data_IF_056553860061
#
_entry.id   IF_056553860061
#
_cell.length_a   1.000
_cell.length_b   1.000
_cell.length_c   1.000
_cell.angle_alpha   90.00
_cell.angle_beta   90.00
_cell.angle_gamma   90.00
#
_symmetry.space_group_name_H-M   'P 1'
#
loop_
_entity.id
_entity.type
_entity.pdbx_description
1 polymer ?
#
# COMPACT_ATOMS: atom_id res chain seq x y z
N UNK A 1 -5.25 36.85 41.77
CA UNK A 1 -5.46 36.79 39.88
C UNK A 1 -4.24 36.74 39.51
N UNK A 2 -2.91 37.26 39.88
CA UNK A 2 -1.71 37.26 39.37
C UNK A 2 -0.87 35.24 39.16
N UNK A 3 -1.53 34.56 39.72
CA UNK A 3 -1.14 32.81 39.61
C UNK A 3 -1.60 32.50 38.38
N UNK A 4 -3.17 32.60 38.00
CA UNK A 4 -3.83 32.63 36.70
C UNK A 4 -3.23 33.08 35.73
N UNK A 5 -2.69 34.13 35.50
CA UNK A 5 -1.85 35.00 34.38
C UNK A 5 -0.79 33.99 33.97
N UNK A 6 0.06 34.16 35.41
CA UNK A 6 1.55 33.12 34.97
C UNK A 6 1.62 31.72 34.42
N UNK A 7 0.22 30.91 34.57
CA UNK A 7 0.33 29.14 34.47
C UNK A 7 -0.03 29.52 32.95
N UNK A 8 -0.64 30.87 32.64
CA UNK A 8 -1.05 30.73 30.67
C UNK A 8 -0.12 31.08 30.08
N UNK A 9 0.67 31.93 30.83
CA UNK A 9 1.92 32.42 29.62
C UNK A 9 3.01 31.46 29.70
N UNK A 10 3.24 30.75 30.78
CA UNK A 10 4.18 29.36 30.70
C UNK A 10 3.19 28.49 29.71
N UNK A 11 2.08 28.00 29.52
CA UNK A 11 1.48 26.79 28.49
C UNK A 11 1.77 27.61 27.72
N UNK A 12 1.15 29.18 26.92
CA UNK A 12 1.43 29.36 25.72
C UNK A 12 2.79 29.30 24.84
N UNK A 13 3.86 29.53 25.97
CA UNK A 13 5.32 29.59 25.92
C UNK A 13 5.89 28.03 25.61
N UNK A 14 5.42 27.03 25.94
CA UNK A 14 5.64 25.83 25.84
C UNK A 14 4.53 25.56 24.39
N UNK A 15 3.86 25.56 24.06
CA UNK A 15 3.13 25.27 22.78
C UNK A 15 4.37 26.48 21.57
N UNK A 16 3.71 27.27 21.61
CA UNK A 16 4.97 28.08 20.91
C UNK A 16 6.83 27.57 20.28
N UNK A 17 7.15 26.70 21.28
CA UNK A 17 8.15 26.02 21.29
C UNK A 17 8.40 24.82 20.79
N UNK A 18 7.18 24.03 21.31
CA UNK A 18 6.51 22.49 20.40
C UNK A 18 6.26 23.41 18.93
N UNK A 19 5.49 24.27 18.60
CA UNK A 19 5.36 24.49 16.87
C UNK A 19 6.51 25.36 16.32
N UNK A 20 7.29 25.66 17.05
CA UNK A 20 9.26 26.13 15.85
C UNK A 20 9.51 24.96 16.39
N UNK A 21 9.91 23.94 17.12
CA UNK A 21 10.70 22.75 16.76
C UNK A 21 9.87 21.50 16.00
N UNK A 22 8.75 21.28 15.76
CA UNK A 22 8.00 20.77 14.57
C UNK A 22 8.33 21.46 13.05
N UNK A 23 8.58 22.81 13.33
CA UNK A 23 9.03 23.26 11.93
C UNK A 23 9.73 22.83 11.51
N UNK A 24 11.22 23.67 12.52
CA UNK A 24 12.59 23.34 12.30
C UNK A 24 13.08 21.92 11.73
N UNK A 25 12.17 21.06 12.55
CA UNK A 25 12.28 19.53 12.67
C UNK A 25 11.63 19.08 10.88
N UNK A 26 10.61 20.13 10.33
CA UNK A 26 9.91 19.09 8.72
C UNK A 26 11.19 20.06 8.11
N UNK A 27 11.79 21.51 8.19
CA UNK A 27 12.05 22.38 7.42
C UNK A 27 13.87 21.20 7.11
N UNK A 28 14.73 21.02 8.63
CA UNK A 28 15.56 20.40 8.29
C UNK A 28 15.44 19.13 8.02
N UNK A 29 14.29 18.33 7.68
CA UNK A 29 13.75 17.04 7.27
C UNK A 29 13.52 16.99 5.87
N UNK A 30 12.78 18.40 5.35
CA UNK A 30 12.91 18.77 3.76
C UNK A 30 14.12 18.40 3.11
N UNK A 31 15.20 19.64 3.62
CA UNK A 31 16.33 19.86 3.45
C UNK A 31 16.96 19.00 3.27
N UNK A 32 17.08 17.49 4.29
CA UNK A 32 17.61 16.47 3.82
C UNK A 32 17.30 15.71 2.76
N UNK A 33 15.91 15.32 3.03
CA UNK A 33 15.96 14.90 1.87
C UNK A 33 15.75 15.23 0.06
N UNK A 34 15.95 16.80 0.20
CA UNK A 34 16.28 17.38 -1.00
C UNK A 34 17.48 16.97 -1.16
N UNK A 35 18.17 16.78 -0.53
CA UNK A 35 19.75 16.93 -1.19
C UNK A 35 19.72 15.12 -1.10
N UNK A 36 19.04 14.68 -0.48
CA UNK A 36 19.21 13.03 -0.78
C UNK A 36 18.78 12.87 -2.39
N UNK A 37 17.77 13.55 -2.93
CA UNK A 37 16.95 13.38 -3.97
C UNK A 37 17.62 13.51 -5.37
N UNK A 38 18.59 14.32 -5.00
CA UNK A 38 20.07 15.17 -5.96
C UNK A 38 20.85 14.73 -5.78
N UNK A 39 21.06 13.81 -4.75
CA UNK A 39 22.35 12.68 -4.63
C UNK A 39 22.52 11.60 -6.20
N UNK A 40 23.50 10.80 -6.33
CA UNK A 40 23.88 9.85 -7.41
C UNK A 40 22.80 9.02 -6.55
N UNK A 41 22.73 8.62 -5.47
CA UNK A 41 22.08 7.79 -4.42
C UNK A 41 20.21 7.88 -4.41
N UNK A 42 19.53 8.79 -5.42
CA UNK A 42 18.44 9.18 -5.09
C UNK A 42 17.35 8.01 -5.08
N UNK A 43 17.55 6.69 -5.43
CA UNK A 43 17.11 5.62 -5.27
C UNK A 43 16.80 4.91 -4.04
N UNK A 44 18.01 5.21 -3.04
CA UNK A 44 17.86 5.03 -1.69
C UNK A 44 16.76 5.77 -0.55
N UNK A 45 17.45 7.09 -1.11
CA UNK A 45 16.54 7.92 -0.28
C UNK A 45 14.85 7.45 -0.90
N UNK A 46 14.52 7.76 -1.49
CA UNK A 46 12.59 6.95 -2.41
C UNK A 46 12.29 6.05 -1.47
N UNK A 47 13.18 4.71 -1.62
CA UNK A 47 12.67 3.65 -0.31
C UNK A 47 12.87 3.66 0.55
N UNK A 48 13.59 4.55 1.11
CA UNK A 48 13.74 4.99 2.70
C UNK A 48 12.39 6.40 2.95
N UNK A 49 11.71 6.75 2.35
CA UNK A 49 10.92 7.38 2.32
C UNK A 49 9.48 6.72 2.61
N UNK A 50 9.36 6.17 1.40
CA UNK A 50 7.99 5.00 0.79
C UNK A 50 8.34 4.00 1.91
N UNK A 51 9.10 3.26 2.30
CA UNK A 51 8.85 2.30 3.06
C UNK A 51 9.22 2.53 4.57
N UNK A 52 10.00 3.62 4.86
CA UNK A 52 10.24 4.13 6.07
C UNK A 52 8.56 5.12 6.39
N UNK A 53 8.60 5.85 5.68
CA UNK A 53 6.76 6.32 6.04
C UNK A 53 5.80 5.47 6.06
N UNK A 54 5.67 4.29 5.41
CA UNK A 54 4.92 3.54 5.61
C UNK A 54 5.15 2.47 6.50
N UNK A 55 5.93 1.83 7.20
CA UNK A 55 6.22 1.55 8.15
C UNK A 55 6.03 2.57 9.68
N UNK A 56 5.86 4.32 9.48
CA UNK A 56 5.84 4.70 10.53
C UNK A 56 4.06 4.68 10.55
N UNK A 57 3.52 4.59 9.17
CA UNK A 57 1.99 5.03 9.30
C UNK A 57 1.22 3.90 9.68
N UNK A 58 1.64 2.41 9.21
CA UNK A 58 1.35 1.33 10.02
C UNK A 58 1.39 1.32 11.54
N UNK A 59 2.90 1.55 12.29
CA UNK A 59 3.10 1.84 13.50
C UNK A 59 1.90 2.87 14.05
N UNK A 60 1.81 3.98 13.76
CA UNK A 60 0.95 4.87 14.02
C UNK A 60 -0.40 4.58 13.89
N UNK A 61 -1.52 3.95 13.24
CA UNK A 61 -2.05 3.53 12.89
C UNK A 61 -2.18 2.29 11.36
N UNK A 62 -2.06 1.02 12.13
CA UNK A 62 -2.55 -0.29 11.11
C UNK A 62 -3.53 0.10 10.38
N UNK A 63 -4.94 0.80 10.87
CA UNK A 63 -6.26 0.98 9.44
C UNK A 63 -5.45 1.53 8.67
N UNK A 64 -4.91 2.83 9.34
CA UNK A 64 -4.34 4.24 8.18
C UNK A 64 -3.49 3.47 6.94
N UNK A 65 -1.89 2.94 8.07
CA UNK A 65 -1.46 2.12 7.10
C UNK A 65 -2.05 0.54 6.06
N UNK A 66 -2.45 -0.19 6.49
CA UNK A 66 -3.41 -1.07 5.82
C UNK A 66 -4.00 0.17 4.09
N UNK A 67 -4.56 1.03 4.65
CA UNK A 67 -5.23 2.16 3.91
C UNK A 67 -4.38 2.72 2.91
N UNK A 68 -2.86 3.36 3.35
CA UNK A 68 -1.72 3.92 2.47
C UNK A 68 -1.79 2.45 1.70
N UNK A 69 -0.91 1.43 2.31
CA UNK A 69 -0.45 0.14 1.33
C UNK A 69 -1.40 -0.20 -0.06
N UNK A 70 -3.03 0.01 0.27
CA UNK A 70 -3.38 -0.26 -0.42
C UNK A 70 -3.58 1.06 -1.65
N UNK A 71 -3.35 1.78 -1.22
CA UNK A 71 -3.08 3.24 -2.54
C UNK A 71 -1.82 2.85 -3.30
N UNK A 72 -1.06 2.50 -2.46
CA UNK A 72 0.38 2.26 -3.36
C UNK A 72 0.52 1.33 -4.53
N UNK A 73 -0.11 0.07 -3.64
CA UNK A 73 0.07 -1.58 -4.18
C UNK A 73 -0.52 -1.51 -5.53
N UNK A 74 -1.11 -0.99 -6.28
CA UNK A 74 -1.14 -1.01 -7.78
C UNK A 74 -0.17 -0.05 -8.51
N UNK A 75 0.59 0.71 -8.00
CA UNK A 75 1.84 0.94 -8.39
C UNK A 75 3.12 -0.64 -8.04
N UNK A 76 2.54 -0.96 -7.18
CA UNK A 76 3.56 -1.82 -6.70
C UNK A 76 3.66 -2.98 -8.09
N UNK A 77 2.51 -3.54 -8.57
CA UNK A 77 2.39 -4.33 -9.37
C UNK A 77 2.67 -4.05 -10.84
N UNK A 78 3.06 -2.59 -10.91
CA UNK A 78 3.85 -2.34 -11.86
C UNK A 78 5.48 -2.55 -12.30
N UNK A 79 5.74 -3.61 -11.13
CA UNK A 79 7.03 -4.45 -11.21
C UNK A 79 7.82 -4.50 -12.84
N UNK A 80 7.22 -4.40 -13.71
CA UNK A 80 7.86 -3.94 -14.72
C UNK A 80 8.39 -2.83 -14.88
N UNK A 81 8.25 -1.64 -14.58
CA UNK A 81 9.52 -0.24 -14.33
C UNK A 81 10.47 -0.19 -13.42
N UNK A 82 10.99 0.32 -13.53
CA UNK A 82 12.41 0.49 -12.72
C UNK A 82 12.06 0.88 -11.77
N UNK A 83 10.71 1.92 -11.31
CA UNK A 83 10.78 2.27 -9.97
C UNK A 83 10.14 1.32 -9.29
N UNK A 84 9.41 0.18 -9.28
CA UNK A 84 9.63 -0.73 -8.28
C UNK A 84 10.79 -1.84 -8.32
N UNK A 85 11.77 -1.79 -9.04
CA UNK A 85 13.08 -2.45 -8.89
C UNK A 85 13.28 -1.62 -7.79
N UNK A 86 13.87 0.10 -7.74
CA UNK A 86 14.18 0.76 -6.80
C UNK A 86 13.61 0.69 -5.06
N UNK A 87 12.47 0.07 -5.37
CA UNK A 87 11.82 0.20 -3.84
C UNK A 87 12.17 -1.49 -3.39
N UNK A 88 12.61 -2.05 -4.15
CA UNK A 88 13.07 -3.03 -3.67
C UNK A 88 14.32 -3.41 -2.79
N UNK A 89 14.16 -4.14 -1.96
CA UNK A 89 15.88 -4.16 -1.18
C UNK A 89 16.31 -5.91 -1.01
N UNK A 90 16.91 -6.05 -2.00
CA UNK A 90 17.94 -7.21 -2.50
C UNK A 90 18.49 -8.19 -1.26
N UNK A 91 17.56 -9.13 -0.79
CA UNK A 91 17.93 -9.71 0.33
C UNK A 91 19.17 -11.04 -0.43
N UNK A 92 20.33 -11.22 0.57
CA UNK A 92 21.12 -12.53 0.17
C UNK A 92 20.29 -13.95 -0.16
N UNK A 93 21.13 -15.04 -1.02
CA UNK A 93 20.59 -16.23 -1.32
C UNK A 93 19.73 -16.83 -0.39
N UNK A 94 18.96 -17.76 -0.34
CA UNK A 94 17.34 -18.22 0.18
C UNK A 94 16.95 -17.40 0.95
N UNK A 95 16.53 -15.73 1.09
CA UNK A 95 15.51 -14.71 1.50
C UNK A 95 14.77 -14.26 0.67
N UNK A 96 13.39 -14.03 1.02
CA UNK A 96 12.95 -13.36 -0.15
C UNK A 96 12.94 -11.98 0.01
N UNK A 97 13.24 -11.25 -1.04
CA UNK A 97 13.54 -9.80 -1.08
C UNK A 97 12.49 -9.25 -0.09
N UNK A 98 13.33 -7.77 0.07
CA UNK A 98 12.09 -7.21 1.01
C UNK A 98 11.16 -5.77 0.11
N UNK A 99 10.27 -6.50 -0.02
CA UNK A 99 9.16 -5.61 -1.35
C UNK A 99 8.63 -4.61 -0.16
N UNK A 100 7.88 -3.85 -0.33
CA UNK A 100 6.85 -2.86 0.25
C UNK A 100 5.74 -3.63 0.72
N UNK A 101 5.20 -4.81 -0.47
CA UNK A 101 4.01 -5.67 0.59
C UNK A 101 4.11 -6.15 0.98
N UNK A 102 5.32 -6.68 1.06
CA UNK A 102 5.57 -8.35 2.17
C UNK A 102 6.31 -7.23 3.37
N UNK A 103 7.14 -5.82 3.51
CA UNK A 103 7.47 -5.42 4.54
C UNK A 103 5.36 -4.87 5.57
N UNK A 104 5.04 -4.36 4.42
CA UNK A 104 3.60 -4.21 5.05
C UNK A 104 2.60 -4.89 5.39
N UNK A 105 2.61 -6.07 4.70
CA UNK A 105 2.02 -7.17 5.58
C UNK A 105 2.57 -7.91 6.66
N UNK A 106 3.69 -7.94 6.79
CA UNK A 106 4.83 -8.71 7.92
C UNK A 106 4.50 -7.49 9.03
N UNK A 107 5.04 -6.32 8.78
CA UNK A 107 4.80 -5.32 9.53
C UNK A 107 3.07 -5.11 10.25
N UNK A 108 2.19 -5.27 9.53
CA UNK A 108 0.76 -5.08 10.03
C UNK A 108 0.49 -6.50 10.40
N UNK A 109 0.94 -7.61 10.48
CA UNK A 109 0.60 -9.06 10.72
C UNK A 109 1.43 -8.88 12.65
N UNK A 110 2.16 -8.42 12.62
CA UNK A 110 3.51 -7.70 13.79
C UNK A 110 2.57 -6.95 14.48
N UNK A 111 2.46 -6.65 14.12
CA UNK A 111 1.38 -5.19 14.90
C UNK A 111 -0.03 -5.66 15.34
N UNK A 112 -0.53 -6.59 14.39
CA UNK A 112 -1.93 -7.09 15.21
C UNK A 112 -2.20 -8.02 15.73
N UNK A 113 -1.02 -8.88 15.77
CA UNK A 113 -0.28 -9.92 17.17
C UNK A 113 -0.05 -9.13 18.21
N UNK A 114 0.83 -8.05 18.34
CA UNK A 114 0.75 -7.96 19.36
C UNK A 114 -0.19 -6.92 19.82
N UNK A 115 -1.29 -6.63 19.49
CA UNK A 115 -2.49 -5.70 19.78
C UNK A 115 -3.98 -6.79 20.15
N UNK A 116 -3.51 -8.18 19.38
CA UNK A 116 -3.87 -9.44 20.16
C UNK A 116 -3.68 -9.73 21.52
N UNK A 117 -2.35 -9.66 21.43
CA UNK A 117 -1.30 -10.14 22.99
C UNK A 117 -1.86 -9.04 24.51
N UNK A 118 -2.09 -7.87 24.22
CA UNK A 118 -1.92 -7.18 24.96
C UNK A 118 -3.84 -6.64 24.91
N UNK A 119 -4.70 -7.66 24.40
CA UNK A 119 -6.16 -7.34 24.70
C UNK A 119 -6.97 -6.36 23.83
N UNK A 120 -6.27 -5.62 22.91
CA UNK A 120 -6.27 -4.20 22.60
C UNK A 120 -7.57 -4.74 21.32
N UNK A 121 -7.38 -5.90 20.62
CA UNK A 121 -8.35 -6.64 19.93
C UNK A 121 -8.61 -7.66 20.09
N UNK A 122 -10.02 -8.19 19.46
CA UNK A 122 -10.21 -9.60 19.40
C UNK A 122 -10.61 -9.89 17.92
N UNK A 123 -10.11 -11.43 17.89
CA UNK A 123 -10.27 -12.30 16.55
C UNK A 123 -11.42 -12.34 16.27
N UNK A 124 -12.12 -12.01 15.11
CA UNK A 124 -13.44 -11.80 14.66
C UNK A 124 -13.40 -13.62 14.10
N UNK A 125 -15.05 -13.94 14.35
CA UNK A 125 -15.15 -15.46 13.78
C UNK A 125 -14.51 -15.55 12.50
N UNK A 126 -13.86 -16.55 12.43
CA UNK A 126 -13.66 -17.35 11.48
C UNK A 126 -14.33 -17.72 10.49
N UNK A 127 -14.43 -17.43 8.71
CA UNK A 127 -15.14 -17.68 7.97
C UNK A 127 -14.92 -18.59 6.89
N UNK A 128 -14.33 -17.92 5.47
CA UNK A 128 -13.67 -17.82 4.72
C UNK A 128 -12.10 -18.29 4.74
N UNK A 129 -11.67 -17.50 5.86
CA UNK A 129 -10.39 -17.69 6.11
C UNK A 129 -9.87 -19.47 6.41
N UNK A 130 -10.70 -20.11 6.92
CA UNK A 130 -10.65 -21.71 7.31
C UNK A 130 -10.28 -22.33 5.50
N UNK A 131 -10.90 -21.99 4.76
CA UNK A 131 -10.67 -22.49 3.62
C UNK A 131 -9.41 -21.94 3.11
N UNK A 132 -9.35 -20.74 2.95
CA UNK A 132 -8.01 -19.74 2.86
C UNK A 132 -6.44 -20.58 3.18
N UNK A 133 -6.43 -20.98 4.68
CA UNK A 133 -5.68 -21.76 5.21
C UNK A 133 -5.32 -23.20 4.63
N UNK A 134 -6.42 -24.01 4.47
CA UNK A 134 -6.73 -25.64 3.57
C UNK A 134 -5.89 -25.11 2.38
N UNK A 135 -6.70 -24.29 1.50
CA UNK A 135 -5.85 -23.88 0.42
C UNK A 135 -4.43 -24.04 0.33
N UNK A 136 -3.82 -23.00 1.17
CA UNK A 136 -1.83 -22.89 1.60
C UNK A 136 -1.33 -24.69 1.61
N UNK A 137 -2.40 -25.23 2.98
CA UNK A 137 -1.96 -26.53 3.21
C UNK A 137 -2.15 -27.69 1.74
N UNK A 138 -3.04 -27.29 1.28
CA UNK A 138 -2.57 -28.01 0.35
C UNK A 138 -2.12 -27.73 -1.16
N UNK A 139 -1.53 -27.03 -0.70
CA UNK A 139 -0.47 -26.29 -2.18
C UNK A 139 1.53 -26.74 -1.68
N UNK A 140 1.16 -26.82 -0.83
CA UNK A 140 2.45 -27.28 0.07
C UNK A 140 3.11 -28.41 -1.37
N UNK A 141 2.17 -29.57 -1.34
CA UNK A 141 3.08 -30.62 -1.89
C UNK A 141 3.38 -29.81 -3.44
N UNK A 142 2.42 -29.50 -4.31
CA UNK A 142 3.21 -28.70 -5.80
C UNK A 142 4.39 -28.02 -5.46
N UNK A 143 4.50 -27.04 -4.22
CA UNK A 143 5.53 -26.39 -4.13
C UNK A 143 6.64 -27.02 -3.92
N UNK A 144 7.12 -28.10 -3.25
CA UNK A 144 7.83 -28.82 -2.79
C UNK A 144 8.34 -29.88 -3.88
N UNK A 145 7.48 -30.00 -5.35
CA UNK A 145 7.66 -30.43 -6.63
C UNK A 145 7.99 -29.51 -7.33
N UNK A 146 8.14 -28.48 -7.18
CA UNK A 146 8.15 -27.09 -8.25
C UNK A 146 9.76 -27.54 -8.65
N UNK A 147 9.48 -27.38 -10.43
CA UNK A 147 10.95 -27.49 -11.36
C UNK A 147 11.97 -26.25 -10.75
N UNK A 148 11.53 -25.21 -10.41
CA UNK A 148 12.36 -23.99 -10.48
C UNK A 148 13.08 -23.76 -9.01
N UNK A 149 12.77 -24.78 -8.19
CA UNK A 149 13.05 -25.05 -6.41
C UNK A 149 12.43 -24.36 -5.87
N UNK A 150 12.34 -24.77 -4.24
CA UNK A 150 11.36 -24.40 -3.43
C UNK A 150 11.70 -22.48 -3.30
N UNK A 151 12.79 -22.49 -3.06
CA UNK A 151 12.83 -20.65 -2.62
C UNK A 151 11.81 -19.86 -3.95
N UNK A 152 12.27 -20.28 -5.18
CA UNK A 152 11.50 -19.44 -6.40
C UNK A 152 10.06 -19.71 -6.15
N UNK A 153 9.56 -20.64 -5.83
CA UNK A 153 8.34 -21.68 -6.08
C UNK A 153 7.49 -20.81 -4.66
N UNK A 154 8.06 -21.00 -3.88
CA UNK A 154 7.78 -20.83 -2.75
C UNK A 154 7.69 -19.07 -2.32
N UNK A 155 8.25 -18.38 -2.94
CA UNK A 155 8.29 -17.18 -3.04
C UNK A 155 6.90 -16.50 -4.03
N UNK A 156 6.90 -17.15 -5.14
CA UNK A 156 5.73 -17.28 -5.58
C UNK A 156 3.92 -17.57 -4.96
N UNK A 157 4.18 -18.39 -3.91
CA UNK A 157 2.79 -19.04 -3.47
C UNK A 157 3.00 -17.69 -2.11
N UNK A 158 4.06 -17.09 -1.45
CA UNK A 158 3.81 -15.95 -0.31
C UNK A 158 3.54 -14.90 -1.15
N UNK A 159 3.74 -14.51 -2.74
CA UNK A 159 3.32 -13.11 -2.89
C UNK A 159 1.77 -13.38 -3.85
N UNK A 160 1.57 -14.32 -4.23
CA UNK A 160 0.10 -14.54 -5.15
C UNK A 160 -1.05 -14.81 -4.64
N UNK A 161 -0.57 -15.66 -3.08
CA UNK A 161 -1.81 -16.61 -2.25
C UNK A 161 -1.26 -16.07 -0.75
N UNK A 162 -0.58 -16.43 -0.32
CA UNK A 162 -0.69 -15.83 1.39
C UNK A 162 -0.45 -14.26 1.59
N UNK A 163 -0.10 -13.72 0.72
CA UNK A 163 -0.05 -11.93 0.77
C UNK A 163 -1.70 -11.50 1.03
N UNK A 164 -2.45 -11.95 -0.20
CA UNK A 164 -3.52 -11.82 -0.34
C UNK A 164 -4.64 -12.17 0.34
N UNK A 165 -4.08 -13.50 1.46
CA UNK A 165 -5.04 -14.02 2.89
C UNK A 165 -4.85 -13.52 3.58
N UNK A 166 -3.57 -13.03 3.86
CA UNK A 166 -3.21 -12.61 4.69
C UNK A 166 -4.24 -10.72 4.69
N UNK A 167 -3.51 -10.28 3.75
CA UNK A 167 -4.11 -8.98 3.96
C UNK A 167 -5.72 -8.74 4.18
N UNK A 168 -6.65 -9.75 3.92
CA UNK A 168 -7.60 -10.03 3.49
C UNK A 168 -8.30 -10.22 5.18
N UNK A 169 -7.49 -11.19 6.11
CA UNK A 169 -7.35 -11.23 7.41
C UNK A 169 -7.03 -10.62 8.73
N UNK A 170 -6.32 -9.40 7.84
CA UNK A 170 -5.79 -8.01 8.71
C UNK A 170 -7.28 -7.55 8.11
N UNK A 171 -7.76 -7.20 6.71
CA UNK A 171 -8.59 -6.09 6.70
C UNK A 171 -9.94 -6.24 7.72
N UNK A 172 -10.32 -7.58 7.47
CA UNK A 172 -11.62 -7.70 8.50
C UNK A 172 -11.31 -7.73 9.73
N UNK A 173 -10.12 -7.80 10.66
CA UNK A 173 -9.91 -7.92 12.46
C UNK A 173 -9.19 -6.53 12.04
N UNK A 174 -9.04 -5.59 11.26
CA UNK A 174 -8.38 -4.54 11.50
C UNK A 174 -9.78 -3.60 11.16
N UNK A 175 -10.50 -3.39 10.71
CA UNK A 175 -11.82 -2.62 10.42
C UNK A 175 -12.81 -2.79 11.12
N UNK A 176 -12.90 -1.45 11.95
CA UNK A 176 -14.41 -1.45 12.28
C UNK A 176 -15.66 -1.27 11.27
N UNK A 177 -16.62 -2.04 11.31
CA UNK A 177 -17.79 -1.90 10.37
C UNK A 177 -18.12 -0.95 9.75
N UNK A 178 -18.59 0.27 10.44
CA UNK A 178 -18.97 1.69 9.71
C UNK A 178 -18.16 2.53 9.06
N UNK A 179 -17.01 2.89 10.17
CA UNK A 179 -15.83 3.85 10.04
C UNK A 179 -14.95 2.91 9.05
N UNK A 180 -14.47 1.84 9.42
CA UNK A 180 -13.67 1.03 8.20
C UNK A 180 -14.27 1.00 6.48
N UNK A 181 -15.69 0.93 6.47
CA UNK A 181 -16.04 0.89 5.00
C UNK A 181 -16.16 2.71 4.42
N UNK A 182 -16.68 3.41 5.05
CA UNK A 182 -16.37 4.40 4.98
C UNK A 182 -14.44 4.75 4.40
N UNK A 183 -14.06 4.57 5.52
CA UNK A 183 -12.39 5.07 4.77
C UNK A 183 -12.05 4.23 4.12
N UNK A 184 -12.46 3.12 3.92
CA UNK A 184 -12.19 1.91 2.33
C UNK A 184 -12.41 2.40 1.10
N UNK A 185 -13.89 3.13 1.38
CA UNK A 185 -14.68 3.27 0.22
C UNK A 185 -14.32 4.70 -0.42
N UNK A 186 -13.31 5.37 0.69
CA UNK A 186 -12.45 6.66 0.25
C UNK A 186 -11.68 5.96 -0.62
N UNK A 187 -10.90 5.16 0.44
CA UNK A 187 -9.35 5.03 -0.79
C UNK A 187 -9.64 4.23 -1.90
N UNK A 188 -10.91 3.47 -1.99
CA UNK A 188 -11.15 2.76 -3.57
C UNK A 188 -11.54 4.09 -4.44
N UNK A 189 -12.33 4.64 -4.20
CA UNK A 189 -12.55 6.15 -4.49
C UNK A 189 -11.34 6.75 -5.20
N UNK A 190 -10.09 7.06 -4.35
CA UNK A 190 -8.99 7.67 -4.67
C UNK A 190 -8.17 6.39 -6.13
N UNK A 191 -8.24 5.31 -5.51
CA UNK A 191 -7.60 4.52 -6.70
C UNK A 191 -8.33 4.49 -7.71
N UNK A 192 -9.01 4.56 -7.68
CA UNK A 192 -10.06 4.52 -9.42
C UNK A 192 -10.20 5.91 -10.14
N UNK A 193 -9.62 7.09 -9.04
CA UNK A 193 -9.72 8.77 -9.42
C UNK A 193 -8.13 8.35 -10.42
N UNK A 194 -7.23 8.35 -9.90
CA UNK A 194 -5.77 7.72 -10.39
C UNK A 194 -6.01 7.11 -11.42
N UNK A 195 -6.41 6.02 -11.26
CA UNK A 195 -6.14 4.67 -12.56
C UNK A 195 -7.12 5.37 -13.87
N UNK A 196 -8.49 6.19 -13.59
CA UNK A 196 -9.39 6.63 -14.42
C UNK A 196 -8.48 7.86 -15.19
N UNK A 197 -7.39 8.70 -14.56
CA UNK A 197 -6.31 9.35 -14.70
C UNK A 197 -5.37 8.95 -15.76
N UNK A 198 -4.57 8.54 -15.04
CA UNK A 198 -4.02 7.43 -15.93
C UNK A 198 -4.22 6.33 -17.24
N UNK A 199 -5.74 6.52 -17.11
CA UNK A 199 -5.48 5.92 -18.35
C UNK A 199 -6.76 6.92 -19.46
N UNK A 200 -7.00 7.67 -19.25
CA UNK A 200 -7.52 9.50 -19.76
C UNK A 200 -6.11 9.60 -20.72
N UNK A 201 -5.07 9.50 -19.87
CA UNK A 201 -4.16 10.39 -20.76
C UNK A 201 -3.45 9.42 -21.53
N UNK A 202 -3.65 8.47 -21.23
CA UNK A 202 -2.59 7.29 -22.28
C UNK A 202 -3.41 7.11 -23.52
N UNK A 203 -4.91 7.62 -22.91
CA UNK A 203 -5.63 7.04 -24.28
C UNK A 203 -5.63 8.12 -24.61
N UNK A 204 -5.18 9.97 -24.83
CA UNK A 204 -5.24 10.98 -25.34
C UNK A 204 -3.40 11.57 -26.06
N UNK A 205 -2.99 10.62 -25.31
CA UNK A 205 -1.52 10.98 -25.97
C UNK A 205 -1.04 9.83 -26.62
N UNK A 206 -1.44 8.57 -26.29
CA UNK A 206 -1.02 7.55 -26.90
C UNK A 206 0.36 7.22 -26.50
N UNK A 207 0.51 7.55 -25.47
CA UNK A 207 2.08 6.81 -24.61
C UNK A 207 1.92 6.28 -23.61
N UNK A 208 2.42 5.08 -23.20
CA UNK A 208 1.76 4.62 -21.96
C UNK A 208 2.81 5.03 -21.10
N UNK A 209 2.25 5.15 -20.16
CA UNK A 209 3.01 5.90 -18.79
C UNK A 209 4.04 4.70 -18.32
N UNK A 210 3.60 3.42 -18.25
CA UNK A 210 4.19 2.58 -17.78
C UNK A 210 4.35 1.08 -19.13
N UNK A 211 5.75 0.87 -19.52
CA UNK A 211 5.78 -0.37 -20.23
C UNK A 211 6.98 -0.94 -19.56
N UNK A 212 6.77 -2.33 -19.77
CA UNK A 212 7.85 -2.86 -19.62
C UNK A 212 8.53 -3.20 -21.01
N UNK A 213 9.98 -2.80 -20.97
CA UNK A 213 11.21 -3.48 -22.38
C UNK A 213 10.47 -4.61 -22.65
N UNK A 214 10.02 -4.36 -24.47
CA UNK A 214 9.83 -5.73 -25.08
C UNK A 214 8.33 -6.07 -24.89
N UNK A 215 7.39 -5.41 -24.49
CA UNK A 215 6.23 -5.71 -24.90
C UNK A 215 5.50 -4.90 -25.95
N UNK A 216 4.28 -5.51 -26.50
CA UNK A 216 3.46 -4.74 -27.82
C UNK A 216 2.33 -3.40 -26.61
N UNK A 217 2.56 -2.49 -27.81
CA UNK A 217 1.69 -1.49 -27.02
C UNK A 217 0.77 -0.91 -28.00
N UNK A 218 0.81 -1.84 -29.23
CA UNK A 218 -0.56 -1.41 -30.30
C UNK A 218 -1.13 -2.97 -30.71
N UNK A 219 -2.16 -3.03 -30.48
CA UNK A 219 -2.97 -4.00 -31.07
C UNK A 219 -2.83 -4.59 -32.54
N UNK A 220 -3.03 -3.12 -33.25
CA UNK A 220 -2.97 -2.83 -35.11
C UNK A 220 -2.41 -1.41 -35.18
N UNK A 221 -2.35 -1.11 -36.54
CA UNK A 221 -1.76 0.48 -36.74
C UNK A 221 -3.20 1.37 -36.20
N UNK A 222 -3.87 0.79 -36.25
CA UNK A 222 -5.05 1.78 -35.54
C UNK A 222 -5.56 1.89 -34.26
N UNK A 223 -5.39 0.27 -33.68
CA UNK A 223 -5.45 0.33 -32.17
C UNK A 223 -4.41 0.39 -31.57
N UNK A 224 -4.50 0.94 -30.38
CA UNK A 224 -3.26 1.22 -29.53
C UNK A 224 -3.96 0.50 -28.08
N UNK A 225 -3.09 -0.01 -27.52
CA UNK A 225 -2.81 -0.69 -25.88
C UNK A 225 -3.33 -0.35 -25.06
N UNK A 226 -4.45 0.19 -24.09
CA UNK A 226 -3.79 0.92 -22.93
C UNK A 226 -3.22 0.17 -22.12
N UNK A 227 -2.16 0.24 -21.56
CA UNK A 227 -1.09 -0.72 -20.36
C UNK A 227 -1.57 -0.06 -18.67
N UNK A 228 -1.40 1.05 -18.74
CA UNK A 228 -1.37 1.91 -17.48
C UNK A 228 -0.99 0.85 -16.74
N UNK A 229 -1.04 1.10 -14.76
CA UNK A 229 -0.09 0.98 -13.70
C UNK A 229 -0.56 -1.02 -13.96
N UNK A 230 -1.65 -1.68 -14.50
CA UNK A 230 -1.28 -2.21 -14.13
C UNK A 230 -0.81 -3.77 -15.16
N UNK A 231 -0.15 -3.14 -16.06
CA UNK A 231 1.20 -3.88 -17.36
C UNK A 231 -0.61 -3.89 -18.26
N UNK A 232 -2.02 -4.43 -17.75
CA UNK A 232 -3.09 -5.13 -19.08
C UNK A 232 -4.17 -4.35 -18.87
N UNK A 233 -5.31 -4.02 -19.87
CA UNK A 233 -5.69 -3.43 -19.87
C UNK A 233 -7.35 -4.39 -19.22
N UNK A 234 -7.29 -6.07 -19.04
CA UNK A 234 -8.27 -6.37 -18.64
C UNK A 234 -8.17 -6.49 -16.81
N UNK A 235 -7.09 -6.13 -16.14
CA UNK A 235 -6.59 -5.95 -14.98
C UNK A 235 -7.57 -4.58 -14.61
N UNK A 236 -7.09 -3.55 -15.40
CA UNK A 236 -7.45 -2.60 -14.77
C UNK A 236 -9.40 -2.63 -15.21
N UNK A 237 -9.67 -3.47 -15.89
CA UNK A 237 -11.42 -3.51 -16.10
C UNK A 237 -11.84 -3.86 -14.66
N UNK A 238 -11.70 -5.12 -14.50
CA UNK A 238 -12.09 -5.78 -13.14
C UNK A 238 -11.81 -4.71 -11.72
N UNK A 239 -10.48 -4.27 -11.65
CA UNK A 239 -10.41 -3.02 -10.71
C UNK A 239 -11.17 -2.42 -10.88
N UNK A 240 -11.48 -1.32 -12.10
CA UNK A 240 -12.76 -0.29 -11.96
C UNK A 240 -13.92 -1.05 -12.01
N UNK A 241 -13.94 -2.10 -12.68
CA UNK A 241 -15.77 -2.74 -12.73
C UNK A 241 -15.70 -3.00 -11.40
N UNK A 242 -14.95 -3.46 -10.05
CA UNK A 242 -15.04 -3.78 -8.36
C UNK A 242 -15.24 -2.16 -7.40
N UNK A 243 -14.14 -1.22 -8.37
CA UNK A 243 -14.46 0.05 -7.56
C UNK A 243 -15.51 0.55 -8.03
N UNK A 244 -15.88 0.89 -9.01
CA UNK A 244 -17.32 1.88 -9.61
C UNK A 244 -18.44 2.09 -8.96
N UNK A 245 -19.16 0.15 -8.79
CA UNK A 245 -20.22 0.20 -8.09
C UNK A 245 -20.05 0.35 -6.52
N UNK A 246 -18.92 0.17 -5.64
CA UNK A 246 -18.82 0.56 -4.75
C UNK A 246 -19.00 1.79 -3.71
N UNK A 247 -17.58 2.78 -5.08
CA UNK A 247 -17.90 4.40 -4.98
C UNK A 247 -19.60 4.95 -5.01
N UNK A 248 -19.55 4.69 -6.05
CA UNK A 248 -21.23 4.74 -6.22
C UNK A 248 -22.40 4.89 -4.99
N UNK A 249 -22.55 3.94 -4.60
CA UNK A 249 -23.36 3.25 -3.41
C UNK A 249 -22.74 3.85 -2.18
N UNK A 250 -21.89 4.13 -1.92
CA UNK A 250 -21.14 5.00 -1.14
C UNK A 250 -21.70 6.45 -0.92
N UNK A 251 -21.66 6.77 -2.33
CA UNK A 251 -21.67 8.17 -2.54
C UNK A 251 -23.46 8.13 -2.08
N UNK A 252 -24.12 7.34 -2.82
CA UNK A 252 -25.86 7.85 -2.99
C UNK A 252 -25.99 7.65 -1.28
N UNK A 253 -25.07 6.81 -0.56
CA UNK A 253 -25.60 6.32 0.62
C UNK A 253 -25.35 7.25 2.12
N UNK A 254 -24.10 8.63 1.44
CA UNK A 254 -23.52 9.46 1.87
C UNK A 254 -24.48 11.16 1.94
N UNK A 255 -25.71 10.91 0.81
CA UNK A 255 -26.31 12.32 0.59
C UNK A 255 -27.40 12.18 1.51
N UNK A 256 -26.86 13.80 2.78
CA UNK A 256 -28.31 13.81 3.81
C UNK A 256 -29.13 14.06 3.24
N UNK A 257 -30.55 13.34 3.71
CA UNK A 257 -31.59 14.24 3.97
C UNK A 257 -31.84 14.86 4.95
#
# INVERSE_FOLDING_TARGET
MDEARSAKWIQSGKTLLVGLLLIFLAVAFGLFLGNLVISPNWEDAVRLVVMGGLAVAILMSPVNGLLLWMIIAPYAQASFTEIWRILNIRMPPGIPDLTPDRLAVGLLSVVFVAQLAIGKRRVRRLGPEVFMVMFCVMVLPAVAAGLSGINSTGQVLLDRFITPFLVFALAKNLYEEKSGLEKLSATLAVIGIYLSFMIFYEHLTGQPLFTGIGRTTVYSRSLRKIVSLLGNPAFLGTVLGMIVPIALFSATTAAPG
#
